data_IF_990967299933
#
_entry.id   IF_990967299933
#
_cell.length_a   1.000
_cell.length_b   1.000
_cell.length_c   1.000
_cell.angle_alpha   90.00
_cell.angle_beta   90.00
_cell.angle_gamma   90.00
#
_symmetry.space_group_name_H-M   'P 1'
#
loop_
_entity.id
_entity.type
_entity.pdbx_description
1 polymer ?
#
# COMPACT_ATOMS: atom_id res chain seq x y z
N UNK A 1 -4.46 -32.12 -46.27
CA UNK A 1 -3.13 -32.01 -47.00
C UNK A 1 -3.67 -30.19 -47.93
N UNK A 2 -2.95 -29.32 -47.83
CA UNK A 2 -2.57 -27.93 -49.01
C UNK A 2 -2.55 -27.29 -48.11
N UNK A 3 -1.48 -26.57 -47.55
CA UNK A 3 -1.23 -25.62 -46.72
C UNK A 3 -0.56 -24.29 -47.90
N UNK A 4 -1.27 -23.04 -47.39
CA UNK A 4 -1.18 -21.73 -48.43
C UNK A 4 -0.15 -20.77 -47.53
N UNK A 5 0.71 -20.83 -47.35
CA UNK A 5 1.51 -19.70 -46.83
C UNK A 5 1.20 -18.39 -47.90
N UNK A 6 0.67 -17.35 -46.92
CA UNK A 6 1.06 -16.06 -47.34
C UNK A 6 2.02 -15.30 -46.60
N UNK A 7 3.35 -14.73 -47.15
CA UNK A 7 3.88 -13.85 -47.27
C UNK A 7 3.81 -12.39 -47.34
N UNK A 8 3.58 -11.29 -46.16
CA UNK A 8 3.84 -10.26 -46.70
C UNK A 8 4.96 -9.56 -46.02
N UNK A 9 5.28 -8.71 -47.19
CA UNK A 9 7.01 -7.95 -47.06
C UNK A 9 6.77 -6.85 -46.91
N UNK A 10 7.68 -6.20 -46.03
CA UNK A 10 7.65 -4.75 -45.28
C UNK A 10 8.09 -3.63 -46.23
N UNK A 11 7.25 -2.81 -46.04
CA UNK A 11 7.20 -1.86 -46.35
C UNK A 11 7.58 -0.16 -45.64
N UNK A 12 9.03 0.18 -45.95
CA UNK A 12 9.53 1.54 -45.20
C UNK A 12 8.87 2.78 -45.76
N UNK A 13 7.95 3.81 -44.66
CA UNK A 13 8.28 5.15 -45.00
C UNK A 13 8.59 5.91 -44.23
N UNK A 14 9.61 6.67 -44.87
CA UNK A 14 10.35 7.36 -44.00
C UNK A 14 9.80 8.74 -44.69
N UNK A 15 9.55 9.91 -43.44
CA UNK A 15 9.44 11.51 -43.35
C UNK A 15 8.70 11.94 -42.22
N UNK A 16 9.25 12.78 -41.60
CA UNK A 16 10.47 14.02 -41.39
C UNK A 16 9.92 14.40 -40.47
N UNK A 17 11.20 15.37 -39.85
CA UNK A 17 11.29 16.31 -38.55
C UNK A 17 10.93 17.65 -39.53
N UNK A 18 10.02 18.67 -39.32
CA UNK A 18 10.39 19.82 -39.34
C UNK A 18 9.59 20.91 -38.14
N UNK A 19 11.08 21.83 -38.08
CA UNK A 19 10.88 22.71 -36.91
C UNK A 19 9.92 24.12 -37.90
N UNK A 20 10.33 25.27 -36.61
CA UNK A 20 10.59 26.47 -36.78
C UNK A 20 9.25 27.19 -37.03
N UNK A 21 9.03 27.98 -35.86
CA UNK A 21 8.81 29.34 -35.77
C UNK A 21 8.36 30.01 -36.78
N UNK A 22 6.88 30.93 -36.19
CA UNK A 22 6.96 32.54 -36.62
C UNK A 22 6.83 33.38 -35.73
N UNK A 23 6.72 34.73 -36.00
CA UNK A 23 6.79 35.67 -35.18
C UNK A 23 5.51 36.97 -35.55
N UNK A 24 4.73 37.48 -34.88
CA UNK A 24 4.39 38.77 -34.92
C UNK A 24 3.17 38.87 -33.47
N UNK A 25 3.32 39.82 -32.80
CA UNK A 25 3.64 41.50 -33.48
C UNK A 25 2.43 42.27 -33.03
N UNK A 26 2.09 42.73 -31.83
CA UNK A 26 1.25 44.08 -31.70
C UNK A 26 1.50 44.55 -30.60
N UNK A 27 1.88 45.94 -30.83
CA UNK A 27 2.42 47.16 -30.03
C UNK A 27 1.03 48.11 -29.09
N UNK A 28 1.64 48.69 -28.15
CA UNK A 28 0.74 49.77 -27.26
C UNK A 28 -0.59 49.86 -26.64
N UNK A 29 -0.60 50.18 -25.70
CA UNK A 29 -0.91 51.39 -24.97
C UNK A 29 -0.63 51.37 -23.52
N UNK A 30 -0.15 52.11 -22.94
CA UNK A 30 0.46 52.56 -21.91
C UNK A 30 -0.72 53.75 -21.19
N UNK A 31 -1.34 54.25 -19.72
CA UNK A 31 -1.87 55.08 -18.86
C UNK A 31 -1.57 55.18 -17.64
N UNK A 32 -0.59 55.98 -17.74
CA UNK A 32 -0.57 56.20 -15.41
C UNK A 32 -1.80 56.68 -14.95
N UNK A 33 -2.21 55.89 -14.16
CA UNK A 33 -2.70 56.44 -12.84
C UNK A 33 -2.13 57.41 -11.74
N UNK A 34 -2.68 58.51 -10.86
CA UNK A 34 -1.97 58.94 -9.73
C UNK A 34 -1.54 58.72 -8.52
N UNK A 35 -0.83 59.12 -7.93
CA UNK A 35 -0.68 58.96 -6.35
C UNK A 35 -1.64 59.42 -5.74
N UNK A 36 -2.29 59.08 -4.60
CA UNK A 36 -2.68 59.54 -3.41
C UNK A 36 -1.77 59.08 -2.18
N UNK A 37 -1.24 60.82 -1.44
CA UNK A 37 -0.74 59.96 -0.44
C UNK A 37 -1.59 60.70 0.68
N UNK A 38 -2.00 59.76 1.76
CA UNK A 38 -2.37 60.58 3.26
C UNK A 38 -2.44 59.78 4.32
N UNK A 39 -1.67 60.54 5.31
CA UNK A 39 -1.93 60.86 6.41
C UNK A 39 -1.78 59.35 7.58
N UNK A 40 -0.76 59.44 8.65
CA UNK A 40 -0.45 58.68 9.50
C UNK A 40 -1.49 59.06 10.53
N UNK A 41 -1.91 57.91 11.43
CA UNK A 41 -2.58 58.33 12.85
C UNK A 41 -2.40 56.70 13.52
N UNK A 42 -1.73 56.93 14.72
CA UNK A 42 -0.94 56.23 15.60
C UNK A 42 -2.00 55.73 16.69
N UNK A 43 -3.04 54.64 16.57
CA UNK A 43 -3.48 53.77 17.56
C UNK A 43 -2.93 52.73 17.80
N UNK A 44 -2.40 52.31 18.65
CA UNK A 44 -2.13 50.91 19.39
C UNK A 44 -3.37 50.54 20.06
N UNK A 45 -3.78 49.55 19.24
CA UNK A 45 -4.51 48.41 19.72
C UNK A 45 -4.00 47.37 19.24
N UNK A 46 -4.25 46.30 20.15
CA UNK A 46 -3.86 45.08 20.20
C UNK A 46 -3.97 44.07 18.79
N UNK A 47 -3.16 43.84 18.38
CA UNK A 47 -2.03 42.83 16.98
C UNK A 47 -3.41 41.73 17.48
N UNK A 48 -4.62 41.30 16.83
CA UNK A 48 -4.74 39.97 16.65
C UNK A 48 -3.54 39.16 15.51
N UNK A 49 -2.88 38.42 16.46
CA UNK A 49 -1.82 37.58 15.67
C UNK A 49 -2.51 37.69 13.88
N UNK A 50 -1.51 38.52 12.96
CA UNK A 50 -2.06 38.56 11.77
C UNK A 50 -1.25 37.18 11.10
N UNK A 51 -2.23 36.49 11.04
CA UNK A 51 -1.98 35.31 10.52
C UNK A 51 -1.81 35.44 8.28
N UNK A 52 -0.62 35.72 8.37
CA UNK A 52 -0.11 35.79 6.89
C UNK A 52 -0.52 34.69 6.47
N UNK A 53 -2.06 35.57 5.60
CA UNK A 53 -2.50 34.40 4.30
C UNK A 53 -1.49 34.52 3.23
N UNK A 54 -0.29 33.69 3.13
CA UNK A 54 0.19 33.90 1.96
C UNK A 54 -0.68 33.21 0.66
N UNK A 55 -1.35 34.24 0.19
CA UNK A 55 -2.21 33.59 -0.99
C UNK A 55 -1.04 33.36 -1.96
N UNK A 56 -0.73 32.28 -2.58
CA UNK A 56 -0.03 31.24 -3.14
C UNK A 56 0.69 29.82 -2.36
N UNK A 57 0.43 29.49 -1.26
CA UNK A 57 0.40 28.49 -0.38
C UNK A 57 -0.58 27.26 -1.10
N UNK A 58 -0.40 25.85 -1.79
CA UNK A 58 -1.16 25.05 -1.51
C UNK A 58 -1.26 23.70 -0.47
N UNK A 59 -1.31 24.96 0.50
CA UNK A 59 -1.26 23.81 2.18
C UNK A 59 -2.05 24.23 2.69
N UNK A 60 -3.24 22.84 2.53
CA UNK A 60 -4.71 22.63 2.95
C UNK A 60 -3.59 22.84 4.68
N UNK A 61 -4.65 23.18 5.45
CA UNK A 61 -4.07 23.08 7.23
C UNK A 61 -3.63 21.83 7.16
N UNK A 62 -2.27 21.90 7.43
CA UNK A 62 -1.62 20.57 7.30
C UNK A 62 -1.84 20.16 9.24
N UNK A 63 -2.14 19.29 9.18
CA UNK A 63 -2.23 18.19 10.85
C UNK A 63 -1.03 18.33 10.76
N UNK A 64 0.10 18.51 10.61
CA UNK A 64 1.35 18.25 11.40
C UNK A 64 1.58 19.94 11.80
N UNK A 65 0.89 20.90 11.79
CA UNK A 65 1.33 21.93 12.25
C UNK A 65 0.56 22.29 13.76
N UNK A 66 -0.70 20.98 14.25
CA UNK A 66 -1.22 21.45 15.40
C UNK A 66 -1.23 20.33 15.79
N UNK A 67 -0.83 18.90 15.56
CA UNK A 67 -0.25 17.84 16.40
C UNK A 67 1.43 18.00 16.93
N UNK A 68 1.06 17.78 18.19
CA UNK A 68 2.97 17.52 18.40
C UNK A 68 3.49 15.78 18.55
N UNK A 69 2.40 14.92 17.52
CA UNK A 69 3.14 14.00 16.94
C UNK A 69 3.10 13.93 15.25
N UNK A 70 4.29 13.85 14.86
CA UNK A 70 4.10 13.45 13.19
C UNK A 70 3.30 12.72 12.63
N UNK A 71 2.01 13.21 11.60
CA UNK A 71 1.44 12.75 10.95
C UNK A 71 1.93 12.17 9.69
N UNK A 72 1.94 10.97 9.55
CA UNK A 72 2.74 10.54 7.59
C UNK A 72 1.47 10.23 6.69
N UNK A 73 0.78 11.30 6.09
CA UNK A 73 -0.31 10.97 5.02
C UNK A 73 0.25 10.32 3.48
N UNK A 74 -0.76 9.21 2.91
CA UNK A 74 -0.18 8.69 2.34
C UNK A 74 -1.62 8.63 0.95
N UNK A 75 -1.72 9.36 -0.04
CA UNK A 75 -2.39 9.23 -0.93
C UNK A 75 -3.22 8.24 -1.50
N UNK A 76 -4.24 8.03 -2.01
CA UNK A 76 -4.63 6.79 -3.29
C UNK A 76 -3.87 6.32 -3.88
N UNK A 77 -3.05 7.24 -4.52
CA UNK A 77 -2.40 7.51 -5.85
C UNK A 77 -0.89 6.72 -5.79
N UNK A 78 -0.48 6.60 -4.44
CA UNK A 78 0.37 5.75 -3.92
C UNK A 78 0.63 4.09 -3.47
N UNK A 79 -0.88 3.96 -3.58
CA UNK A 79 -1.33 2.47 -3.53
C UNK A 79 -1.40 2.27 -4.81
N UNK A 80 -1.66 2.58 -6.05
CA UNK A 80 -2.17 2.26 -7.72
C UNK A 80 -0.98 1.69 -7.94
N UNK A 81 -1.44 0.37 -8.31
CA UNK A 81 -0.44 -1.03 -9.17
C UNK A 81 0.24 -1.68 -7.85
N UNK A 82 -0.29 -1.55 -6.60
CA UNK A 82 0.14 -2.78 -5.11
C UNK A 82 -0.80 -4.00 -5.56
N UNK A 83 -0.55 -4.76 -5.20
CA UNK A 83 -1.57 -5.96 -4.69
C UNK A 83 -1.86 -5.85 -3.94
N UNK A 84 -1.29 -5.34 -2.46
CA UNK A 84 -1.77 -5.30 -1.14
C UNK A 84 -1.37 -3.67 -0.81
N UNK A 85 -2.57 -3.05 0.02
CA UNK A 85 -2.12 -1.63 0.55
C UNK A 85 -0.96 -1.79 1.67
N UNK A 86 -0.80 -3.06 1.96
CA UNK A 86 0.02 -2.97 3.17
C UNK A 86 1.45 -2.96 2.74
N UNK A 87 1.94 -3.45 1.26
CA UNK A 87 2.88 -3.63 0.61
C UNK A 87 3.33 -1.80 0.26
N UNK A 88 2.51 -1.21 -0.41
CA UNK A 88 2.61 0.42 -0.30
C UNK A 88 3.21 0.80 0.81
N UNK A 89 2.18 0.95 1.96
CA UNK A 89 1.99 1.42 3.64
C UNK A 89 3.96 0.69 4.11
N UNK A 90 4.32 -0.09 3.47
CA UNK A 90 5.98 -0.42 4.12
C UNK A 90 6.51 0.60 3.59
N UNK A 91 6.71 1.55 2.62
CA UNK A 91 7.39 2.66 2.26
C UNK A 91 7.83 3.86 3.50
N UNK A 92 6.71 3.77 4.28
CA UNK A 92 6.95 4.34 5.75
C UNK A 92 7.73 3.84 6.52
N UNK A 93 9.14 4.49 7.08
CA UNK A 93 10.05 3.83 7.65
C UNK A 93 9.25 2.76 9.03
N UNK A 94 8.30 3.73 9.68
CA UNK A 94 7.16 3.43 10.63
C UNK A 94 6.38 1.75 10.48
N UNK A 95 6.24 1.75 9.43
CA UNK A 95 5.34 0.68 9.38
C UNK A 95 5.97 -0.91 8.58
N UNK A 96 7.39 -0.59 8.35
CA UNK A 96 8.37 -1.53 7.65
C UNK A 96 8.27 -3.30 8.35
N UNK A 97 7.19 -3.13 9.56
CA UNK A 97 7.24 -4.57 10.47
C UNK A 97 6.11 -5.31 10.11
N UNK A 98 5.11 -4.36 9.06
CA UNK A 98 4.10 -4.89 8.81
C UNK A 98 3.83 -6.01 8.09
N UNK A 99 2.97 -7.09 7.60
CA UNK A 99 2.70 -8.25 7.27
C UNK A 99 1.83 -8.20 6.15
N UNK A 100 2.30 -8.02 4.81
CA UNK A 100 1.53 -8.16 3.87
C UNK A 100 0.40 -10.02 3.84
N UNK A 101 -0.91 -9.69 2.70
CA UNK A 101 -1.07 -11.23 2.59
C UNK A 101 -0.15 -12.05 1.90
N UNK A 102 0.79 -11.72 1.22
CA UNK A 102 1.76 -12.97 0.56
C UNK A 102 2.89 -13.30 1.41
N UNK A 103 3.32 -12.56 2.29
CA UNK A 103 4.26 -12.82 3.72
C UNK A 103 3.67 -13.68 4.91
N UNK A 104 1.94 -13.48 5.16
CA UNK A 104 1.17 -13.79 5.67
C UNK A 104 1.27 -15.45 6.00
N UNK A 105 2.35 -16.47 5.06
CA UNK A 105 2.37 -17.56 4.81
C UNK A 105 3.46 -18.40 5.26
N UNK A 106 4.37 -17.25 5.99
CA UNK A 106 6.11 -17.63 6.95
C UNK A 106 5.28 -17.50 8.19
N UNK A 107 6.00 -18.66 8.76
CA UNK A 107 5.80 -18.36 10.60
C UNK A 107 6.18 -16.92 11.19
N UNK A 108 5.26 -16.60 11.63
CA UNK A 108 5.42 -15.39 11.92
C UNK A 108 4.22 -14.19 13.59
N UNK A 109 4.17 -13.55 13.50
CA UNK A 109 4.13 -12.69 14.98
C UNK A 109 2.77 -13.13 14.87
N UNK A 110 1.97 -13.64 14.37
CA UNK A 110 0.87 -14.33 14.80
C UNK A 110 0.26 -15.85 14.41
N UNK A 111 1.64 -16.83 14.83
CA UNK A 111 1.93 -18.01 14.79
C UNK A 111 0.41 -18.73 15.52
N UNK A 112 -0.36 -18.65 15.59
CA UNK A 112 -1.70 -19.04 16.03
C UNK A 112 -2.85 -19.53 14.88
N UNK A 113 -2.12 -19.51 13.82
CA UNK A 113 -3.01 -20.35 12.49
C UNK A 113 -3.63 -19.76 11.90
N UNK A 114 -4.05 -18.61 12.50
CA UNK A 114 -5.42 -17.83 12.27
C UNK A 114 -4.89 -16.76 11.16
N UNK A 115 -3.79 -16.57 10.90
CA UNK A 115 -3.24 -14.96 10.23
C UNK A 115 -3.31 -15.35 8.31
N UNK A 116 -3.11 -16.63 8.04
CA UNK A 116 -2.75 -17.17 6.72
C UNK A 116 -3.46 -16.31 6.13
N UNK A 117 -2.89 -15.79 4.83
CA UNK A 117 -3.93 -14.54 4.09
C UNK A 117 -4.40 -13.38 4.48
N UNK A 118 -3.70 -12.93 5.47
CA UNK A 118 -4.09 -11.61 6.59
C UNK A 118 -3.17 -10.81 5.69
N UNK A 119 -3.53 -9.47 6.06
CA UNK A 119 -2.63 -8.27 6.00
C UNK A 119 -2.90 -7.61 7.51
N UNK A 120 -1.83 -7.37 7.86
CA UNK A 120 -1.76 -6.67 9.45
C UNK A 120 -0.66 -5.29 9.41
N UNK A 121 -1.27 -4.74 10.15
CA UNK A 121 -0.37 -3.46 10.06
C UNK A 121 0.54 -3.50 11.73
N UNK A 122 1.64 -2.97 11.63
CA UNK A 122 3.16 -3.04 12.72
C UNK A 122 3.96 -1.70 12.87
N UNK A 123 3.32 -1.08 13.38
CA UNK A 123 4.12 -0.03 13.59
C UNK A 123 5.54 0.16 14.69
N UNK A 124 6.87 0.19 14.19
CA UNK A 124 8.09 0.01 14.66
C UNK A 124 8.25 -1.21 14.96
N UNK A 125 7.62 -2.48 14.54
CA UNK A 125 7.86 -3.84 14.75
C UNK A 125 7.51 -3.80 16.63
N UNK A 126 6.73 -3.32 17.10
CA UNK A 126 5.98 -3.50 18.10
C UNK A 126 5.16 -4.41 18.55
N UNK A 127 4.39 -5.03 17.51
CA UNK A 127 3.48 -5.89 17.31
C UNK A 127 2.17 -5.64 17.50
N UNK A 128 1.56 -6.28 15.81
CA UNK A 128 0.29 -5.88 14.99
C UNK A 128 -0.96 -5.54 16.49
N UNK A 129 -1.18 -6.09 17.68
CA UNK A 129 -1.62 -5.97 18.76
C UNK A 129 -2.31 -4.40 19.46
N UNK A 130 -0.88 -3.85 19.16
CA UNK A 130 -0.73 -2.63 19.78
C UNK A 130 -0.73 -1.43 18.80
N UNK A 131 -1.02 -1.50 17.56
CA UNK A 131 -1.27 -0.75 16.32
C UNK A 131 -2.79 -0.69 16.36
N UNK A 132 -3.43 0.76 16.84
CA UNK A 132 -4.95 0.75 16.40
C UNK A 132 -5.01 1.06 14.66
N UNK A 133 -5.95 0.36 14.56
CA UNK A 133 -6.67 0.35 13.16
C UNK A 133 -7.80 1.49 12.99
N UNK A 134 -8.15 2.19 12.55
CA UNK A 134 -9.34 3.51 12.13
C UNK A 134 -9.62 3.26 10.59
N UNK A 135 -10.96 3.21 10.52
CA UNK A 135 -12.03 3.58 9.14
C UNK A 135 -12.80 5.36 9.35
N UNK A 136 -12.08 6.25 8.93
CA UNK A 136 -13.16 7.39 9.13
C UNK A 136 -12.86 7.59 10.45
N UNK A 137 -12.17 7.59 11.49
CA UNK A 137 -11.37 8.09 12.56
C UNK A 137 -12.17 6.94 13.70
N UNK A 138 -13.26 6.05 13.22
CA UNK A 138 -13.78 4.98 14.09
C UNK A 138 -13.04 3.65 14.18
N UNK A 139 -12.64 2.91 14.91
CA UNK A 139 -12.16 1.48 15.39
C UNK A 139 -12.72 0.01 14.09
N UNK A 140 -12.08 0.11 13.69
CA UNK A 140 -12.44 -1.29 12.80
C UNK A 140 -12.32 -2.29 13.63
N UNK A 141 -13.64 -3.53 12.57
CA UNK A 141 -13.35 -4.99 13.53
C UNK A 141 -12.29 -5.88 12.84
N UNK A 142 -11.55 -6.40 14.36
CA UNK A 142 -10.99 -7.68 14.50
C UNK A 142 -10.70 -8.69 13.16
N UNK A 143 -10.20 -9.08 12.56
CA UNK A 143 -10.21 -9.69 11.22
C UNK A 143 -9.68 -10.90 11.41
N UNK A 144 -8.60 -10.99 12.31
CA UNK A 144 -7.25 -12.28 13.04
C UNK A 144 -7.99 -12.59 14.11
N UNK A 145 -8.82 -14.41 13.98
CA UNK A 145 -9.33 -14.99 15.30
C UNK A 145 -8.81 -14.99 16.62
N UNK A 146 -9.00 -14.57 17.47
CA UNK A 146 -8.62 -14.56 19.12
C UNK A 146 -7.52 -13.55 19.43
N UNK A 147 -7.73 -12.25 18.46
CA UNK A 147 -6.98 -11.32 18.78
C UNK A 147 -7.76 -10.30 18.70
N UNK A 148 -7.14 -8.99 18.87
CA UNK A 148 -7.86 -7.76 17.83
C UNK A 148 -7.10 -7.15 17.04
N UNK A 149 -6.28 -7.72 16.31
CA UNK A 149 -5.53 -7.14 15.03
C UNK A 149 -7.36 -7.15 14.21
N UNK A 150 -6.70 -6.25 13.14
CA UNK A 150 -7.30 -5.94 12.06
C UNK A 150 -6.65 -6.54 10.36
N UNK A 151 -7.79 -7.18 9.81
CA UNK A 151 -6.88 -7.67 8.29
C UNK A 151 -7.40 -6.64 7.72
N UNK A 152 -6.29 -6.08 7.30
CA UNK A 152 -6.09 -4.71 5.88
C UNK A 152 -6.96 -5.15 5.09
N UNK A 153 -7.32 -6.63 3.92
CA UNK A 153 -8.14 -7.03 3.55
C UNK A 153 -9.53 -6.79 3.41
N UNK A 154 -9.94 -6.55 4.58
CA UNK A 154 -11.17 -6.36 4.55
C UNK A 154 -11.72 -4.82 4.22
N UNK A 155 -10.70 -3.99 4.25
CA UNK A 155 -11.16 -2.64 3.56
C UNK A 155 -10.77 -2.58 1.87
N UNK A 156 -11.66 -2.32 1.49
CA UNK A 156 -11.77 -2.14 0.05
C UNK A 156 -10.78 -0.84 -0.43
N UNK A 157 -9.34 -1.13 -1.34
CA UNK A 157 -8.52 -0.42 -1.49
C UNK A 157 -9.10 0.61 -2.68
N UNK A 158 -9.82 0.33 -3.12
CA UNK A 158 -10.33 1.10 -4.62
C UNK A 158 -11.54 2.40 -3.52
N UNK A 159 -11.76 2.41 -2.61
CA UNK A 159 -12.78 3.08 -1.75
C UNK A 159 -11.74 4.13 -0.73
N UNK A 160 -10.04 3.56 -0.88
CA UNK A 160 -9.45 4.45 -0.13
C UNK A 160 -9.03 5.80 -0.81
N UNK A 161 -9.34 6.99 0.09
CA UNK A 161 -8.47 7.96 -0.43
C UNK A 161 -7.35 8.25 0.13
N UNK A 162 -7.00 8.13 1.23
CA UNK A 162 -6.22 8.29 1.79
C UNK A 162 -5.29 7.86 3.33
N UNK A 163 -4.24 7.24 3.66
CA UNK A 163 -3.94 6.74 4.89
C UNK A 163 -3.31 7.91 5.99
N UNK A 164 -3.75 8.08 6.74
CA UNK A 164 -2.80 8.87 7.92
C UNK A 164 -2.16 7.88 8.99
N UNK A 165 -0.84 7.84 8.87
CA UNK A 165 0.14 7.35 10.34
C UNK A 165 -0.17 8.00 11.00
N UNK A 166 -0.09 7.98 12.61
CA UNK A 166 -0.42 8.89 13.67
C UNK A 166 1.07 8.03 14.49
N UNK A 167 2.39 8.18 14.75
CA UNK A 167 3.27 7.47 15.58
C UNK A 167 3.07 7.36 16.64
N UNK A 168 3.84 6.94 17.53
CA UNK A 168 3.83 7.71 18.88
C UNK A 168 2.87 6.95 20.34
N UNK A 169 2.46 7.34 21.26
CA UNK A 169 1.41 6.95 22.59
C UNK A 169 0.46 7.45 22.10
N UNK A 170 -0.23 7.35 21.34
CA UNK A 170 -2.13 7.64 21.10
C UNK A 170 -3.10 7.29 21.64
N UNK A 171 -2.85 6.15 22.96
CA UNK A 171 -3.24 5.60 23.79
C UNK A 171 -4.25 6.74 24.87
N UNK A 172 -3.53 8.14 25.13
CA UNK A 172 -4.16 8.49 25.68
C UNK A 172 -5.61 9.66 25.27
N UNK A 173 -5.55 9.47 24.04
CA UNK A 173 -7.03 9.86 22.86
C UNK A 173 -7.51 8.82 22.48
N UNK A 174 -6.70 7.55 21.95
CA UNK A 174 -7.73 6.66 21.36
C UNK A 174 -7.82 5.20 22.00
N UNK A 175 -7.36 5.39 23.05
CA UNK A 175 -7.48 3.96 24.01
C UNK A 175 -6.27 3.17 24.09
N UNK A 176 -6.20 1.91 25.02
CA UNK A 176 -5.57 1.12 25.63
C UNK A 176 -4.74 0.43 24.31
N UNK A 177 -5.63 0.44 23.08
CA UNK A 177 -5.07 -0.58 22.00
C UNK A 177 -3.99 0.38 20.92
N UNK A 178 -4.18 1.93 21.03
CA UNK A 178 -3.00 2.46 20.57
C UNK A 178 -1.43 3.08 20.64
N UNK A 179 -0.87 2.26 21.97
CA UNK A 179 0.04 1.93 22.36
C UNK A 179 1.29 2.64 21.15
N UNK A 180 1.33 1.96 20.02
CA UNK A 180 2.28 2.20 19.00
C UNK A 180 2.42 3.39 18.03
N UNK A 181 0.46 3.25 17.99
CA UNK A 181 0.39 4.64 17.28
C UNK A 181 -1.05 4.11 16.63
N UNK A 182 -1.06 5.16 15.53
CA UNK A 182 -2.83 4.78 14.99
C UNK A 182 -2.65 4.63 13.28
N UNK A 183 -3.34 4.14 12.66
CA UNK A 183 -3.62 4.16 11.02
C UNK A 183 -5.07 3.92 11.00
N UNK A 184 -5.33 5.56 10.47
CA UNK A 184 -6.44 5.67 9.77
C UNK A 184 -6.75 5.66 8.07
N UNK A 185 -7.48 4.80 7.92
CA UNK A 185 -7.96 4.75 6.50
C UNK A 185 -9.30 5.78 6.48
N UNK A 186 -8.91 6.76 5.23
CA UNK A 186 -9.83 7.90 4.88
C UNK A 186 -10.40 6.92 3.65
N UNK A 187 -11.58 6.96 3.79
CA UNK A 187 -12.45 6.63 2.89
C UNK A 187 -13.14 7.57 2.08
N UNK A 188 -13.33 7.45 0.55
CA UNK A 188 -14.29 7.92 -0.38
C UNK A 188 -15.42 8.33 0.06
N UNK A 189 -15.93 9.19 0.40
CA UNK A 189 -17.11 9.56 0.85
C UNK A 189 -18.34 10.23 0.00
N UNK A 190 -17.61 10.77 -0.85
CA UNK A 190 -18.44 11.62 -2.07
C UNK A 190 -18.16 11.26 -3.61
N UNK A 191 -17.88 9.92 -3.99
CA UNK A 191 -17.52 9.79 -5.42
C UNK A 191 -18.44 9.49 -5.72
N UNK A 192 -18.78 10.46 -7.32
CA UNK A 192 -20.05 10.58 -7.65
C UNK A 192 -19.34 9.60 -9.49
N UNK A 193 -19.59 8.67 -9.99
CA UNK A 193 -19.25 8.39 -11.10
C UNK A 193 -18.90 6.51 -10.91
N UNK A 194 -18.55 6.48 -11.87
CA UNK A 194 -18.32 5.14 -12.58
C UNK A 194 -16.55 4.77 -12.58
N UNK A 195 -16.18 4.27 -12.08
CA UNK A 195 -14.19 3.79 -11.84
C UNK A 195 -14.30 2.52 -12.21
N UNK A 196 -13.40 1.84 -12.76
CA UNK A 196 -12.88 0.64 -13.26
C UNK A 196 -11.23 0.66 -13.06
N UNK A 197 -10.84 -0.17 -12.68
CA UNK A 197 -9.52 -0.66 -12.32
C UNK A 197 -8.86 -1.84 -12.43
N UNK A 198 -8.05 -2.57 -13.73
CA UNK A 198 -7.63 -3.41 -13.36
C UNK A 198 -6.13 -3.39 -13.32
N UNK A 199 -5.45 -4.46 -12.44
CA UNK A 199 -3.93 -4.67 -12.14
C UNK A 199 -3.90 -6.46 -12.40
N UNK A 200 -2.09 -6.26 -12.54
CA UNK A 200 -1.80 -7.68 -13.13
C UNK A 200 -0.40 -7.43 -12.69
N UNK A 201 0.02 -8.88 -12.70
CA UNK A 201 1.81 -9.13 -12.63
C UNK A 201 2.02 -10.18 -13.41
N UNK A 202 3.31 -10.93 -13.32
CA UNK A 202 3.87 -11.97 -13.12
C UNK A 202 5.63 -11.72 -12.96
N UNK A 203 6.08 -12.69 -12.22
CA UNK A 203 7.35 -12.57 -12.00
C UNK A 203 7.92 -12.64 -13.26
N UNK A 204 9.34 -12.36 -13.24
CA UNK A 204 10.37 -12.15 -14.14
C UNK A 204 10.74 -13.75 -14.70
N UNK A 205 10.63 -14.64 -14.07
CA UNK A 205 10.74 -16.16 -13.82
C UNK A 205 9.31 -16.59 -14.79
N UNK A 206 7.91 -15.58 -14.97
CA UNK A 206 7.28 -16.59 -15.43
C UNK A 206 6.22 -17.15 -15.20
N UNK A 207 6.17 -17.26 -13.68
CA UNK A 207 5.44 -17.55 -12.51
C UNK A 207 4.81 -16.78 -11.32
N UNK A 208 3.85 -17.17 -10.68
CA UNK A 208 3.18 -15.98 -9.77
C UNK A 208 2.60 -15.09 -10.01
N UNK A 209 1.24 -15.34 -11.37
CA UNK A 209 0.76 -14.68 -12.01
C UNK A 209 -0.01 -13.85 -10.89
N UNK A 210 -0.31 -12.90 -10.94
CA UNK A 210 -1.61 -11.91 -9.92
C UNK A 210 -2.54 -10.92 -10.57
N UNK A 211 -3.56 -10.57 -10.47
CA UNK A 211 -4.77 -9.84 -10.61
C UNK A 211 -5.50 -9.67 -9.65
N UNK A 212 -5.76 -7.71 -9.83
CA UNK A 212 -6.72 -7.59 -8.90
C UNK A 212 -7.60 -6.47 -10.19
N UNK A 213 -8.82 -6.79 -10.27
CA UNK A 213 -10.01 -5.76 -10.46
C UNK A 213 -10.75 -5.46 -10.01
N UNK A 214 -11.38 -3.85 -9.87
CA UNK A 214 -12.31 -3.69 -9.01
C UNK A 214 -12.94 -2.60 -9.91
N UNK A 215 -14.62 -3.07 -9.87
CA UNK A 215 -15.48 -1.36 -10.06
C UNK A 215 -16.35 -1.23 -9.07
N UNK A 216 -16.24 0.49 -9.48
CA UNK A 216 -16.86 1.08 -8.10
C UNK A 216 -17.95 2.25 -8.93
N UNK A 217 -18.73 2.54 -8.62
CA UNK A 217 -20.05 3.19 -8.84
C UNK A 217 -20.65 3.93 -7.62
N UNK A 218 -20.31 5.33 -7.83
CA UNK A 218 -20.53 6.35 -6.90
C UNK A 218 -21.79 7.05 -7.18
N UNK A 219 -23.02 7.56 -6.13
CA UNK A 219 -24.19 8.39 -6.58
C UNK A 219 -24.06 9.57 -5.41
N UNK A 220 -24.10 10.79 -6.05
CA UNK A 220 -24.73 12.25 -4.75
C UNK A 220 -25.95 11.86 -4.98
N UNK A 221 -26.68 12.42 -3.78
CA UNK A 221 -27.96 12.68 -3.70
C UNK A 221 -28.05 14.14 -2.49
N UNK A 222 -29.55 14.58 -2.85
CA UNK A 222 -29.99 15.28 -1.77
C UNK A 222 -28.78 17.02 -2.41
N UNK A 223 -28.35 16.89 -3.55
CA UNK A 223 -27.72 18.52 -3.68
C UNK A 223 -26.51 18.07 -3.05
N UNK A 224 -25.69 17.12 -2.86
CA UNK A 224 -24.84 16.50 -2.56
C UNK A 224 -24.82 16.60 -0.60
N UNK A 225 -25.76 16.35 0.04
CA UNK A 225 -26.00 16.03 1.03
C UNK A 225 -25.52 14.43 1.63
N UNK A 226 -26.22 13.45 0.55
CA UNK A 226 -25.42 11.75 0.80
C UNK A 226 -25.22 11.80 -0.56
N UNK A 227 -24.47 10.47 0.14
CA UNK A 227 -23.69 9.90 -0.93
C UNK A 227 -24.06 8.20 -0.99
N UNK A 228 -24.11 7.34 -1.79
CA UNK A 228 -24.19 5.92 -1.74
C UNK A 228 -23.37 5.37 -3.06
N UNK A 229 -22.03 4.89 -2.64
CA UNK A 229 -21.11 3.82 -3.60
C UNK A 229 -21.07 2.67 -3.00
N UNK A 230 -20.97 1.84 -3.96
CA UNK A 230 -20.93 0.47 -4.44
C UNK A 230 -19.72 0.05 -4.33
N UNK A 231 -19.03 -0.89 -4.30
CA UNK A 231 -18.15 -1.30 -4.68
C UNK A 231 -17.82 -2.87 -4.37
N UNK A 232 -17.35 -3.71 -6.07
CA UNK A 232 -17.08 -4.72 -6.12
C UNK A 232 -15.47 -5.12 -6.63
N UNK A 233 -14.98 -5.81 -5.78
CA UNK A 233 -13.28 -6.36 -6.35
C UNK A 233 -13.26 -7.43 -6.59
N UNK A 234 -12.13 -7.74 -7.22
CA UNK A 234 -12.02 -9.20 -7.12
C UNK A 234 -10.19 -9.45 -7.56
N UNK A 235 -9.52 -10.21 -6.29
CA UNK A 235 -8.26 -10.52 -6.26
C UNK A 235 -7.45 -11.76 -6.58
N UNK A 236 -6.81 -12.46 -7.38
CA UNK A 236 -6.68 -13.62 -7.42
C UNK A 236 -4.35 -13.34 -7.69
N UNK A 237 -3.92 -14.03 -6.87
CA UNK A 237 -2.38 -14.09 -6.69
C UNK A 237 -2.15 -15.71 -6.13
N UNK A 238 -1.86 -16.49 -7.44
CA UNK A 238 -1.10 -17.85 -7.78
C UNK A 238 -0.25 -18.14 -6.24
N UNK A 239 0.55 -17.04 -5.99
CA UNK A 239 1.38 -17.53 -4.64
C UNK A 239 2.73 -18.05 -5.09
N UNK A 240 3.92 -17.32 -4.36
CA UNK A 240 5.37 -18.07 -4.61
C UNK A 240 5.73 -18.30 -3.02
N UNK A 241 5.77 -19.71 -3.41
CA UNK A 241 6.76 -20.54 -2.00
C UNK A 241 8.08 -20.23 -2.00
N UNK A 242 8.54 -20.46 -1.01
CA UNK A 242 10.19 -20.47 -0.51
C UNK A 242 10.92 -21.55 -1.60
N UNK A 243 10.47 -22.68 -1.31
CA UNK A 243 10.47 -23.94 -2.54
C UNK A 243 10.45 -23.65 -3.86
N UNK A 244 9.83 -22.57 -4.55
CA UNK A 244 9.44 -22.86 -5.74
C UNK A 244 10.92 -21.60 -6.36
N UNK A 245 11.61 -21.46 -5.58
CA UNK A 245 12.77 -20.36 -6.27
C UNK A 245 14.40 -21.26 -5.45
N UNK A 246 14.76 -21.48 -7.04
CA UNK A 246 15.92 -22.70 -7.05
C UNK A 246 16.72 -22.07 -5.74
N UNK A 247 17.21 -20.40 -5.81
CA UNK A 247 18.26 -19.85 -4.49
C UNK A 247 17.65 -20.28 -3.10
N UNK A 248 16.08 -20.21 -2.72
CA UNK A 248 15.43 -20.53 -1.44
C UNK A 248 15.60 -22.30 -1.13
N UNK A 249 15.61 -23.03 -2.27
CA UNK A 249 15.23 -24.25 -2.09
C UNK A 249 16.36 -24.97 -1.80
N UNK A 250 17.71 -24.46 -1.79
CA UNK A 250 18.77 -25.22 -0.81
C UNK A 250 19.29 -24.90 0.23
N UNK A 251 18.49 -23.36 1.04
CA UNK A 251 19.14 -22.30 1.71
C UNK A 251 18.92 -22.59 3.14
N UNK A 252 18.77 -23.61 3.82
CA UNK A 252 18.45 -24.00 5.10
C UNK A 252 17.38 -23.51 5.83
N UNK A 253 16.40 -22.72 5.10
CA UNK A 253 15.25 -22.39 5.79
C UNK A 253 14.24 -23.46 5.76
N UNK A 254 14.29 -24.43 5.03
CA UNK A 254 13.72 -25.41 5.34
C UNK A 254 14.81 -26.63 5.73
N UNK A 255 15.21 -26.22 7.28
CA UNK A 255 15.74 -27.59 7.47
C UNK A 255 14.49 -28.33 8.07
N UNK A 256 14.54 -30.12 7.64
CA UNK A 256 13.45 -30.55 7.67
C UNK A 256 13.59 -30.69 9.38
N UNK A 257 12.81 -29.57 10.22
CA UNK A 257 12.24 -30.27 11.47
C UNK A 257 11.92 -31.33 11.52
N UNK A 258 12.89 -32.87 12.16
CA UNK A 258 12.70 -34.15 11.61
C UNK A 258 11.95 -34.54 11.23
N UNK A 259 11.44 -35.22 9.80
CA UNK A 259 9.92 -35.08 9.45
C UNK A 259 10.29 -36.49 9.74
N UNK A 260 8.93 -36.34 10.63
CA UNK A 260 8.43 -37.67 11.72
C UNK A 260 8.11 -38.84 10.82
N UNK A 261 7.75 -38.90 9.15
CA UNK A 261 7.46 -39.42 8.26
C UNK A 261 8.91 -40.39 7.67
N UNK A 262 10.23 -40.08 7.73
CA UNK A 262 11.79 -40.66 7.38
C UNK A 262 11.85 -41.55 8.64
N UNK A 263 10.88 -41.31 10.04
CA UNK A 263 11.17 -42.94 10.94
C UNK A 263 10.29 -43.73 10.50
N UNK A 264 9.66 -44.15 9.20
CA UNK A 264 9.14 -45.06 8.66
C UNK A 264 9.69 -45.38 7.42
N UNK A 265 10.82 -45.23 7.31
CA UNK A 265 11.33 -46.02 6.15
C UNK A 265 11.42 -47.56 6.48
N UNK A 266 10.64 -48.24 5.58
CA UNK A 266 10.95 -49.43 5.23
C UNK A 266 12.18 -50.38 5.12
N UNK A 267 12.98 -50.68 6.28
CA UNK A 267 14.03 -51.46 6.38
C UNK A 267 14.07 -52.40 7.57
N UNK A 268 14.01 -53.42 7.07
CA UNK A 268 13.67 -54.77 7.50
C UNK A 268 14.71 -54.64 9.15
N UNK A 269 13.91 -54.83 10.30
CA UNK A 269 14.73 -54.61 11.68
C UNK A 269 15.90 -55.34 11.85
N UNK A 270 16.64 -56.51 11.18
CA UNK A 270 17.60 -56.85 11.63
C UNK A 270 18.88 -57.00 10.41
N UNK A 271 18.92 -55.90 9.31
CA UNK A 271 20.00 -55.94 8.66
C UNK A 271 21.16 -55.09 9.36
N UNK A 272 22.26 -55.85 10.07
CA UNK A 272 23.20 -55.41 10.31
C UNK A 272 24.85 -54.91 9.98
N UNK A 273 24.59 -55.14 8.01
CA UNK A 273 25.64 -54.97 7.20
C UNK A 273 25.50 -53.34 7.20
N UNK A 274 24.46 -52.51 6.77
CA UNK A 274 24.52 -51.10 7.14
C UNK A 274 24.89 -49.98 7.68
N UNK A 275 24.89 -50.62 9.24
CA UNK A 275 25.73 -49.52 9.88
C UNK A 275 27.44 -49.14 10.04
N UNK A 276 28.34 -50.20 8.95
CA UNK A 276 30.04 -50.64 9.11
C UNK A 276 30.72 -49.26 7.83
N UNK A 277 29.43 -48.50 7.06
CA UNK A 277 30.93 -48.37 5.67
C UNK A 277 30.30 -46.42 6.40
N UNK A 278 30.11 -46.47 7.24
CA UNK A 278 30.56 -44.31 7.16
C UNK A 278 31.59 -43.60 8.63
N UNK A 279 32.57 -44.83 8.94
CA UNK A 279 33.56 -44.68 9.80
C UNK A 279 34.87 -44.94 8.61
N UNK A 280 35.28 -44.06 7.99
CA UNK A 280 36.97 -44.19 7.30
C UNK A 280 36.84 -43.73 6.09
N UNK A 281 37.14 -41.81 6.65
CA UNK A 281 37.26 -41.21 5.92
C UNK A 281 37.89 -39.91 6.60
N UNK A 282 38.44 -39.77 7.72
CA UNK A 282 38.64 -38.70 8.14
C UNK A 282 40.76 -38.38 8.32
N UNK A 283 41.37 -38.66 7.49
CA UNK A 283 42.55 -38.04 7.38
C UNK A 283 43.22 -36.46 6.93
#
# INVERSE_FOLDING_TARGET
MIIAHITAHRISGRQARLSTTLLSGIALLAIPAAASAQVTDDTSAAEPEEQILVTGSRLKRDSNLESPSPVVSITAEEFRGEQDVVDALRSIPALTGSISSAQSVAPGELDSGGAVGTATLNLRGLGANRTLVLVNGRRHVAGVAETSVVDINSIPASLIKEVEVLTGGASAIYGADAVTGVVNFVLDREFDGIELGLNGGISEQGDGENFDGFVKFGKNFGDGRGNVTLVGEYSYDDGLRFGDRAQFRNGNIADDGPNPALRFRAGRPWDWDTQASTTSSIS
#
